data_IF_467935112815
#
_entry.id   IF_467935112815
#
_cell.length_a   1.000
_cell.length_b   1.000
_cell.length_c   1.000
_cell.angle_alpha   90.00
_cell.angle_beta   90.00
_cell.angle_gamma   90.00
#
_symmetry.space_group_name_H-M   'P 1'
#
loop_
_entity.id
_entity.type
_entity.pdbx_description
1 polymer ?
#
# COMPACT_ATOMS: atom_id res chain seq x y z
N UNK A 1 -6.69 4.68 -22.70
CA UNK A 1 -7.05 3.96 -21.26
C UNK A 1 -8.15 3.89 -20.50
N UNK A 2 -8.69 3.25 -19.98
CA UNK A 2 -9.55 3.66 -19.12
C UNK A 2 -9.38 4.97 -17.85
N UNK A 3 -9.90 5.76 -17.59
CA UNK A 3 -10.18 6.48 -16.97
C UNK A 3 -9.89 6.13 -14.87
N UNK A 4 -9.03 6.14 -14.49
CA UNK A 4 -9.08 5.75 -12.52
C UNK A 4 -9.38 6.37 -12.11
N UNK A 5 -10.21 6.32 -11.29
CA UNK A 5 -10.74 7.15 -10.29
C UNK A 5 -10.56 6.79 -9.06
N UNK A 6 -10.19 7.77 -8.31
CA UNK A 6 -9.21 8.06 -6.55
C UNK A 6 -11.16 8.29 -5.54
N UNK A 7 -11.53 9.05 -6.46
CA UNK A 7 -13.06 9.66 -5.48
C UNK A 7 -14.20 9.81 -6.66
N UNK A 8 -15.59 9.07 -5.51
CA UNK A 8 -16.48 9.48 -6.67
C UNK A 8 -17.86 9.80 -5.98
N UNK A 9 -17.79 9.52 -4.97
CA UNK A 9 -19.37 9.73 -3.87
C UNK A 9 -19.35 11.27 -3.46
N UNK A 10 -20.50 11.44 -3.65
CA UNK A 10 -20.90 13.17 -3.47
C UNK A 10 -20.08 14.40 -4.25
N UNK A 11 -19.68 13.56 -5.31
CA UNK A 11 -18.75 14.58 -6.53
C UNK A 11 -19.81 14.66 -8.08
N UNK A 12 -19.56 15.50 -8.66
CA UNK A 12 -20.46 15.82 -9.97
C UNK A 12 -20.16 15.09 -11.04
N UNK A 13 -18.61 14.58 -10.59
CA UNK A 13 -17.68 13.65 -11.44
C UNK A 13 -16.75 12.80 -10.96
N UNK A 14 -16.03 11.62 -11.26
CA UNK A 14 -15.27 11.11 -10.79
C UNK A 14 -14.18 11.67 -10.97
N UNK A 15 -13.32 11.79 -9.68
CA UNK A 15 -12.35 12.47 -9.46
C UNK A 15 -11.21 11.63 -9.89
N UNK A 16 -10.33 12.01 -10.48
CA UNK A 16 -9.01 10.99 -11.69
C UNK A 16 -8.28 10.57 -10.59
N UNK A 17 -7.86 9.07 -9.81
CA UNK A 17 -6.80 8.87 -9.24
C UNK A 17 -5.80 9.52 -9.34
N UNK A 18 -5.34 9.91 -10.56
CA UNK A 18 -3.83 10.51 -10.40
C UNK A 18 -3.62 11.71 -9.27
N UNK A 19 -4.91 12.48 -9.78
CA UNK A 19 -4.92 13.94 -9.04
C UNK A 19 -4.98 13.42 -7.80
N UNK A 20 -6.10 12.84 -7.22
CA UNK A 20 -6.07 12.30 -5.62
C UNK A 20 -4.66 12.30 -5.40
N UNK A 21 -3.84 11.23 -6.00
CA UNK A 21 -2.30 11.10 -5.80
C UNK A 21 -1.39 12.29 -5.59
N UNK A 22 -1.64 13.12 -6.34
CA UNK A 22 -0.80 14.49 -6.82
C UNK A 22 -0.93 15.49 -5.42
N UNK A 23 -2.44 15.44 -5.48
CA UNK A 23 -2.84 16.62 -4.40
C UNK A 23 -2.06 16.06 -2.96
N UNK A 24 -2.46 14.79 -2.84
CA UNK A 24 -2.54 14.04 -1.03
C UNK A 24 -0.64 14.74 -1.34
N UNK A 25 -0.03 14.25 -1.79
CA UNK A 25 1.65 14.21 -1.87
C UNK A 25 2.12 16.28 -1.86
N UNK A 26 1.05 16.77 -2.75
CA UNK A 26 1.68 18.27 -2.18
C UNK A 26 0.84 18.96 -1.02
N UNK A 27 -0.35 18.54 -0.60
CA UNK A 27 -0.41 18.29 1.00
C UNK A 27 0.32 18.08 1.88
N UNK A 28 1.24 16.99 1.79
CA UNK A 28 2.49 16.88 2.76
C UNK A 28 3.24 17.39 2.26
N UNK A 29 3.54 18.11 1.11
CA UNK A 29 4.79 19.45 1.26
C UNK A 29 4.40 20.40 2.19
N UNK A 30 2.84 20.68 1.83
CA UNK A 30 2.70 22.20 2.35
C UNK A 30 2.58 21.78 4.14
N UNK A 31 2.33 20.47 4.79
CA UNK A 31 2.39 20.41 6.33
C UNK A 31 3.58 20.16 6.94
N UNK A 32 4.65 19.67 5.76
CA UNK A 32 5.87 19.51 6.35
C UNK A 32 6.90 21.03 6.18
N UNK A 33 6.12 22.22 5.36
CA UNK A 33 6.75 23.78 5.47
C UNK A 33 6.28 24.21 6.30
N UNK A 34 5.06 24.03 6.85
CA UNK A 34 4.19 24.61 7.65
C UNK A 34 3.56 24.37 8.65
N UNK A 35 3.58 23.05 8.81
CA UNK A 35 2.40 22.67 10.27
C UNK A 35 3.49 21.53 11.04
N UNK A 36 5.06 21.58 10.56
CA UNK A 36 5.41 19.94 10.94
C UNK A 36 6.46 21.10 12.26
N UNK A 37 6.37 20.60 13.34
CA UNK A 37 7.59 21.21 14.47
C UNK A 37 8.97 21.20 14.09
N UNK A 38 9.35 22.04 14.37
CA UNK A 38 11.14 21.90 13.75
C UNK A 38 11.49 21.05 14.56
N UNK A 39 11.19 20.51 15.92
CA UNK A 39 11.62 19.53 15.91
C UNK A 39 11.62 18.17 15.81
N UNK A 40 10.60 17.87 14.88
CA UNK A 40 9.70 16.55 14.40
C UNK A 40 10.68 16.62 13.08
N UNK A 41 11.04 17.65 12.17
CA UNK A 41 11.11 17.90 11.03
C UNK A 41 12.83 17.04 11.47
N UNK A 42 13.41 18.05 11.99
CA UNK A 42 14.68 17.33 12.17
C UNK A 42 15.05 15.86 12.53
N UNK A 43 14.54 15.81 13.77
CA UNK A 43 13.90 13.94 13.77
C UNK A 43 14.18 13.68 13.03
N UNK A 44 12.89 13.68 11.89
CA UNK A 44 12.53 12.80 10.78
C UNK A 44 14.04 12.87 9.36
N UNK A 45 14.35 14.30 9.61
CA UNK A 45 15.60 14.25 8.63
C UNK A 45 16.98 13.57 8.97
N UNK A 46 17.02 13.36 10.76
CA UNK A 46 18.20 12.71 11.11
C UNK A 46 18.12 10.81 10.62
N UNK A 47 16.61 10.39 10.94
CA UNK A 47 16.72 8.95 11.04
C UNK A 47 16.11 8.92 9.69
N UNK A 48 16.13 9.77 8.56
CA UNK A 48 15.83 9.14 7.43
C UNK A 48 17.70 9.36 6.40
N UNK A 49 18.21 9.80 7.30
CA UNK A 49 19.42 10.37 6.59
C UNK A 49 19.91 11.19 5.38
N UNK A 50 18.78 12.13 5.13
CA UNK A 50 18.18 12.77 4.10
C UNK A 50 18.63 13.77 4.48
N UNK A 51 18.83 14.84 3.13
CA UNK A 51 18.96 16.53 3.49
C UNK A 51 17.31 16.94 3.71
N UNK A 52 17.37 18.05 4.29
CA UNK A 52 15.71 18.48 4.75
C UNK A 52 14.65 18.51 3.16
N UNK A 53 15.62 18.71 2.04
CA UNK A 53 14.53 18.81 1.03
C UNK A 53 14.00 17.26 0.31
N UNK A 54 15.33 16.41 0.60
CA UNK A 54 15.12 15.09 -0.24
C UNK A 54 13.81 14.21 1.20
N UNK A 55 14.31 14.56 2.30
CA UNK A 55 13.13 14.03 3.48
C UNK A 55 12.06 14.42 2.99
N UNK A 56 11.62 15.69 2.22
CA UNK A 56 10.45 16.60 2.10
C UNK A 56 9.85 15.18 0.79
N UNK A 57 10.48 15.66 -0.05
CA UNK A 57 10.18 14.35 -1.05
C UNK A 57 10.13 13.68 -0.95
N UNK A 58 10.30 12.74 0.15
CA UNK A 58 10.71 11.19 0.02
C UNK A 58 8.77 11.24 1.38
N UNK A 59 8.40 11.92 1.82
CA UNK A 59 7.59 11.91 2.97
C UNK A 59 6.26 12.14 1.73
N UNK A 60 6.63 13.12 1.11
CA UNK A 60 5.53 13.72 -0.06
C UNK A 60 5.32 12.70 -0.69
N UNK A 61 6.23 11.29 -1.10
CA UNK A 61 5.98 10.36 -2.45
C UNK A 61 5.59 8.86 -1.49
N UNK A 62 6.09 8.92 -0.51
CA UNK A 62 5.01 8.07 0.62
C UNK A 62 3.62 8.55 0.20
N UNK A 63 3.19 10.19 0.59
CA UNK A 63 1.92 10.37 0.78
C UNK A 63 1.05 10.28 -0.64
N UNK A 64 1.79 10.25 -1.44
CA UNK A 64 1.35 9.66 -3.08
C UNK A 64 1.19 8.52 -2.86
N UNK A 65 2.03 7.83 -2.33
CA UNK A 65 1.53 6.06 -2.70
C UNK A 65 0.30 5.61 -2.08
N UNK A 66 -0.26 6.21 -0.68
CA UNK A 66 -1.35 5.43 0.07
C UNK A 66 -2.37 5.31 -0.83
N UNK A 67 -3.07 5.74 -2.02
CA UNK A 67 -4.17 5.14 -2.61
C UNK A 67 -3.92 4.39 -3.97
N UNK A 68 -2.32 3.72 -4.06
CA UNK A 68 -1.97 3.38 -5.42
C UNK A 68 -3.05 1.97 -5.80
N UNK A 69 -3.39 0.97 -4.45
CA UNK A 69 -3.91 -0.08 -4.58
C UNK A 69 -5.41 0.43 -5.35
N UNK A 70 -5.90 1.39 -5.10
CA UNK A 70 -7.17 2.08 -6.14
C UNK A 70 -7.19 1.70 -7.78
N UNK A 71 -5.57 1.60 -8.17
CA UNK A 71 -5.70 1.17 -9.70
C UNK A 71 -5.91 -0.03 -9.97
N UNK A 72 -6.73 -0.87 -9.30
CA UNK A 72 -7.22 -2.54 -9.38
C UNK A 72 -8.37 -2.93 -9.49
N UNK A 73 -9.20 -3.79 -10.27
CA UNK A 73 -10.33 -3.96 -10.32
C UNK A 73 -11.29 -4.02 -9.49
N UNK A 74 -10.79 -4.12 -8.35
CA UNK A 74 -11.54 -4.70 -6.85
C UNK A 74 -12.56 -3.09 -6.72
N UNK A 75 -11.39 -2.21 -6.90
CA UNK A 75 -12.24 -0.92 -6.62
C UNK A 75 -12.46 -0.22 -7.74
N UNK A 76 -12.04 -0.53 -9.08
CA UNK A 76 -12.86 0.73 -10.02
C UNK A 76 -14.04 -0.45 -10.51
N UNK A 77 -13.74 -1.13 -10.68
CA UNK A 77 -15.45 -2.18 -10.74
C UNK A 77 -16.07 -2.06 -9.80
N UNK A 78 -15.95 -1.60 -8.65
CA UNK A 78 -16.93 -2.48 -7.30
C UNK A 78 -17.20 -3.66 -7.38
N UNK A 79 -16.49 -4.61 -8.06
CA UNK A 79 -16.67 -5.68 -8.04
C UNK A 79 -15.17 -6.90 -7.76
N UNK A 80 -15.80 -7.97 -6.80
CA UNK A 80 -16.87 -8.21 -6.12
C UNK A 80 -17.51 -7.28 -5.23
N UNK A 81 -18.94 -7.26 -4.55
CA UNK A 81 -19.48 -6.07 -3.74
C UNK A 81 -18.29 -5.79 -2.55
N UNK A 82 -18.30 -4.28 -2.31
CA UNK A 82 -17.47 -4.18 -1.16
C UNK A 82 -18.18 -5.05 -0.13
N UNK A 83 -17.08 -5.07 1.32
CA UNK A 83 -17.17 -5.85 2.31
C UNK A 83 -17.47 -7.34 2.11
N UNK A 84 -17.92 -7.82 0.99
CA UNK A 84 -18.15 -9.26 0.37
C UNK A 84 -16.45 -10.28 0.72
N UNK A 85 -16.53 -11.51 0.85
CA UNK A 85 -15.47 -12.15 1.44
C UNK A 85 -13.98 -12.00 0.21
N UNK A 86 -14.40 -12.04 -0.88
CA UNK A 86 -13.21 -12.22 -1.67
C UNK A 86 -12.97 -10.24 -1.99
N UNK A 87 -13.68 -9.46 -1.34
CA UNK A 87 -13.21 -7.85 -1.64
C UNK A 87 -11.67 -7.44 -1.08
N UNK A 88 -11.02 -7.22 -2.04
CA UNK A 88 -9.50 -7.04 -1.38
C UNK A 88 -9.59 -5.59 -1.27
N UNK A 89 -9.70 -4.71 -0.47
CA UNK A 89 -9.45 -3.74 0.37
C UNK A 89 -8.22 -2.98 -0.31
N UNK A 90 -8.80 -1.62 -0.51
CA UNK A 90 -7.78 -0.91 -2.01
C UNK A 90 -6.07 -0.67 -0.50
N UNK A 91 -6.30 -0.38 0.15
CA UNK A 91 -5.28 -0.31 1.37
C UNK A 91 -4.44 -1.87 1.71
N UNK A 92 -4.57 -3.04 1.11
CA UNK A 92 -4.18 -4.04 1.52
C UNK A 92 -3.97 -4.09 -0.32
N UNK A 93 -4.23 -3.71 -1.01
CA UNK A 93 -3.80 -4.00 -2.50
C UNK A 93 -2.05 -3.11 -2.64
N UNK A 94 -2.54 -1.79 -2.02
CA UNK A 94 -1.36 -0.97 -1.93
C UNK A 94 -0.40 -1.72 -1.24
N UNK A 95 -0.21 -2.50 0.16
CA UNK A 95 0.17 -2.98 0.84
C UNK A 95 0.84 -4.74 0.06
N UNK A 96 0.21 -4.83 -0.92
CA UNK A 96 0.80 -6.37 -1.61
C UNK A 96 1.67 -5.98 -2.49
N UNK A 97 1.46 -4.99 -3.34
CA UNK A 97 1.82 -4.68 -4.96
C UNK A 97 3.14 -3.51 -4.42
N UNK A 98 2.94 -2.85 -3.33
CA UNK A 98 4.52 -1.43 -3.38
C UNK A 98 5.61 -2.35 -3.67
N UNK A 99 5.83 -3.51 -2.73
CA UNK A 99 7.18 -3.90 -2.75
C UNK A 99 7.86 -4.42 -4.19
N UNK A 100 6.60 -5.16 -4.92
CA UNK A 100 7.02 -5.19 -6.47
C UNK A 100 6.97 -3.79 -7.02
N UNK A 101 6.56 -3.34 -7.05
CA UNK A 101 6.08 -2.28 -8.14
C UNK A 101 7.60 -1.13 -7.74
N UNK A 102 8.22 -1.06 -6.66
CA UNK A 102 9.46 -0.34 -6.32
C UNK A 102 10.67 -0.95 -5.88
N UNK A 103 10.49 -2.30 -6.24
CA UNK A 103 11.81 -3.11 -6.81
C UNK A 103 11.46 -2.58 -8.21
N UNK A 104 10.93 -2.93 -9.22
CA UNK A 104 10.75 -2.20 -10.48
C UNK A 104 11.21 -1.14 -10.82
N UNK A 105 11.83 0.05 -9.97
CA UNK A 105 12.19 1.28 -10.30
C UNK A 105 13.63 0.92 -10.06
N UNK A 106 14.15 0.39 -8.94
CA UNK A 106 15.24 0.05 -8.95
C UNK A 106 16.45 -1.06 -9.57
N UNK A 107 17.19 -0.55 -10.46
CA UNK A 107 18.09 -1.28 -11.35
C UNK A 107 19.20 -2.36 -10.22
N UNK A 108 18.55 -2.11 -8.99
CA UNK A 108 19.60 -3.08 -7.93
C UNK A 108 18.95 -3.99 -7.32
N UNK A 109 19.53 -5.09 -7.04
CA UNK A 109 19.15 -6.21 -6.64
C UNK A 109 19.85 -6.65 -5.42
N UNK A 110 18.79 -5.68 -4.33
CA UNK A 110 19.86 -5.45 -2.92
C UNK A 110 18.66 -5.74 -1.82
N UNK A 111 18.76 -6.60 -0.85
CA UNK A 111 18.26 -7.06 0.34
C UNK A 111 17.69 -5.40 0.96
N UNK A 112 18.58 -4.75 1.38
CA UNK A 112 18.06 -3.53 1.76
C UNK A 112 17.19 -2.94 1.08
N UNK A 113 16.99 -2.71 -0.10
CA UNK A 113 16.22 -1.70 -0.45
C UNK A 113 14.93 -2.84 -1.01
N UNK A 114 14.82 -4.35 -0.82
CA UNK A 114 13.90 -4.94 -0.91
C UNK A 114 13.27 -4.90 0.68
N UNK A 115 14.13 -4.86 1.45
CA UNK A 115 13.16 -4.63 2.77
C UNK A 115 12.78 -2.99 3.17
N UNK A 116 13.17 -1.92 2.52
CA UNK A 116 12.79 -0.91 2.48
C UNK A 116 11.15 -0.33 1.87
N UNK A 117 11.48 -1.64 0.67
CA UNK A 117 10.27 -1.04 0.10
C UNK A 117 9.04 -2.11 0.62
N UNK A 118 8.90 -2.88 1.47
CA UNK A 118 8.59 -3.90 2.44
C UNK A 118 7.88 -2.93 3.52
N UNK A 119 8.79 -1.88 3.90
CA UNK A 119 8.20 -0.60 5.24
C UNK A 119 7.29 0.06 4.61
N UNK A 120 7.62 0.43 3.44
CA UNK A 120 6.92 1.40 2.70
C UNK A 120 5.55 1.18 2.54
N UNK A 121 5.52 -0.28 1.72
CA UNK A 121 4.14 -0.80 1.75
C UNK A 121 3.33 -1.30 2.67
N UNK A 122 3.94 -1.24 4.27
CA UNK A 122 3.38 -1.63 4.83
C UNK A 122 2.48 0.18 5.66
N UNK A 123 3.36 1.34 5.50
CA UNK A 123 2.83 2.45 5.78
C UNK A 123 2.09 2.96 5.07
N UNK A 124 2.00 2.91 3.77
CA UNK A 124 0.97 2.73 2.73
C UNK A 124 -0.45 1.79 2.89
N UNK A 125 0.24 0.53 3.44
CA UNK A 125 -1.34 -0.08 3.88
C UNK A 125 -1.99 0.14 4.94
N UNK A 126 -1.41 1.01 5.97
CA UNK A 126 -1.59 1.11 7.50
C UNK A 126 -2.74 2.66 7.54
N UNK A 127 -2.78 3.27 6.27
CA UNK A 127 -3.44 4.64 6.40
C UNK A 127 -4.60 4.75 6.38
N UNK A 128 -5.67 3.63 6.75
CA UNK A 128 -6.85 3.53 7.27
C UNK A 128 -6.81 3.27 8.58
N UNK A 129 -5.99 3.06 9.44
CA UNK A 129 -5.65 3.13 10.64
C UNK A 129 -5.31 1.41 11.02
N UNK A 130 -5.42 0.74 10.31
CA UNK A 130 -4.89 -0.54 10.18
C UNK A 130 -4.07 -0.90 9.51
N UNK A 131 -2.64 -1.63 10.20
CA UNK A 131 -1.89 -2.13 9.14
C UNK A 131 -1.80 -3.34 8.99
N UNK A 132 -1.59 -3.79 7.99
CA UNK A 132 -1.92 -5.18 7.63
C UNK A 132 -0.69 -6.09 8.26
N UNK A 133 -1.49 -7.07 8.98
CA UNK A 133 -0.82 -8.23 9.62
C UNK A 133 -0.32 -8.74 8.53
N UNK A 134 0.85 -9.31 8.79
CA UNK A 134 1.61 -10.58 8.04
C UNK A 134 1.22 -11.83 8.67
N UNK A 135 -0.57 -11.96 8.49
CA UNK A 135 -0.83 -13.02 8.45
C UNK A 135 0.12 -13.91 7.31
N UNK A 136 -0.05 -15.27 8.11
CA UNK A 136 0.76 -16.24 7.59
C UNK A 136 -1.02 -16.60 6.78
N UNK A 137 -1.43 -16.29 5.72
CA UNK A 137 -2.54 -16.37 4.92
C UNK A 137 -1.73 -18.24 3.77
N UNK A 138 -2.37 -19.16 5.14
CA UNK A 138 -2.45 -20.52 4.62
C UNK A 138 -2.05 -20.59 2.98
N UNK A 139 -1.29 -20.78 2.48
CA UNK A 139 -1.01 -20.69 1.15
C UNK A 139 -2.00 -22.43 0.68
N UNK A 140 -2.89 -22.19 0.48
CA UNK A 140 -3.66 -23.71 0.44
C UNK A 140 -2.69 -23.83 -0.88
N UNK A 141 -2.10 -24.73 -0.87
CA UNK A 141 -1.36 -25.65 -2.49
C UNK A 141 -2.17 -26.14 -2.89
N UNK A 142 -3.09 -25.36 -4.68
CA UNK A 142 -4.33 -26.38 -5.08
C UNK A 142 -3.71 -27.53 -5.12
N UNK A 143 -4.06 -29.03 -4.53
CA UNK A 143 -3.61 -30.12 -5.33
C UNK A 143 -3.44 -31.50 -3.95
N UNK A 144 -2.98 -30.96 -2.74
CA UNK A 144 -3.40 -31.94 -1.94
C UNK A 144 -5.01 -32.22 -1.66
N UNK A 145 -5.78 -33.44 -2.01
CA UNK A 145 -6.96 -34.07 -1.90
C UNK A 145 -6.41 -35.17 -0.31
N UNK A 146 -6.51 -34.36 0.41
CA UNK A 146 -6.62 -35.35 1.98
C UNK A 146 -7.30 -37.20 1.98
N UNK A 147 -6.66 -37.92 1.24
CA UNK A 147 -6.50 -39.32 0.93
C UNK A 147 -6.70 -39.90 2.43
N UNK A 148 -8.12 -39.97 2.75
CA UNK A 148 -8.12 -40.78 4.11
C UNK A 148 -7.14 -42.15 4.13
N UNK A 149 -6.62 -41.77 5.63
CA UNK A 149 -5.86 -43.40 5.79
C UNK A 149 -6.71 -43.99 6.63
N UNK A 150 -7.57 -44.84 6.22
CA UNK A 150 -7.75 -45.83 7.60
C UNK A 150 -6.81 -46.29 7.98
N UNK A 151 -7.82 -46.41 9.85
CA UNK A 151 -6.76 -47.23 10.62
C UNK A 151 -7.06 -48.52 10.32
N UNK A 152 -6.48 -49.86 10.57
CA UNK A 152 -6.88 -50.74 10.75
C UNK A 152 -6.92 -51.72 12.18
N UNK A 153 -7.98 -51.41 12.46
CA UNK A 153 -8.64 -52.26 13.82
C UNK A 153 -7.21 -53.65 14.21
N UNK A 154 -7.29 -53.51 15.59
CA UNK A 154 -6.13 -54.73 15.89
C UNK A 154 -6.75 -54.99 17.62
N UNK A 155 -7.61 -56.63 17.70
CA UNK A 155 -8.09 -56.96 18.72
C UNK A 155 -6.74 -57.50 19.41
#
# INVERSE_FOLDING_TARGET
MPKLWGKRKDLPSDYPLLHHLIDTAAAAYVLWDKHLAPGVRAWLVAQLGLDDQDARRFVAFLAGLHDVGKACPCFQDEWPPPGSADYVRHEQVSYLTLPTLLNGFTEVEDPMVESVAHRIAEIAGGHHGEFQSVARRGIRVPGHSEGGCNSPEAT
#
